data_IF_989382694786
#
_entry.id   IF_989382694786
#
_cell.length_a   1.000
_cell.length_b   1.000
_cell.length_c   1.000
_cell.angle_alpha   90.00
_cell.angle_beta   90.00
_cell.angle_gamma   90.00
#
_symmetry.space_group_name_H-M   'P 1'
#
loop_
_entity.id
_entity.type
_entity.pdbx_description
1 polymer ?
#
# COMPACT_ATOMS: atom_id res chain seq x y z
N UNK A 1 -30.69 46.27 4.28
CA UNK A 1 -29.98 46.24 5.43
C UNK A 1 -29.03 44.77 6.05
N UNK A 2 -27.93 44.38 5.71
CA UNK A 2 -26.93 43.91 6.05
C UNK A 2 -26.99 42.57 6.67
N UNK A 3 -26.37 41.56 5.77
CA UNK A 3 -25.21 40.32 5.87
C UNK A 3 -24.70 41.11 6.57
N UNK A 4 -23.80 39.62 7.45
CA UNK A 4 -23.08 39.16 7.11
C UNK A 4 -22.61 37.77 7.24
N UNK A 5 -22.42 37.04 6.60
CA UNK A 5 -20.88 35.73 6.90
C UNK A 5 -20.38 35.10 7.83
N UNK A 6 -20.36 33.80 8.07
CA UNK A 6 -19.46 32.51 8.11
C UNK A 6 -18.92 31.75 7.80
N UNK A 7 -17.76 31.24 8.14
CA UNK A 7 -16.47 31.18 7.17
C UNK A 7 -16.32 29.71 7.55
N UNK A 8 -15.74 28.26 7.10
CA UNK A 8 -15.19 27.54 7.37
C UNK A 8 -13.94 27.62 7.90
N UNK A 9 -13.54 27.04 9.37
CA UNK A 9 -12.28 26.67 9.51
C UNK A 9 -11.81 25.01 9.43
N UNK A 10 -10.91 24.89 8.66
CA UNK A 10 -10.12 23.83 9.11
C UNK A 10 -9.12 23.59 9.28
N UNK A 11 -9.58 22.86 10.24
CA UNK A 11 -8.60 22.89 11.49
C UNK A 11 -7.30 21.81 11.27
N UNK A 12 -6.30 22.30 10.66
CA UNK A 12 -5.26 21.79 11.15
C UNK A 12 -4.69 20.52 12.30
N UNK A 13 -4.57 19.24 11.97
CA UNK A 13 -4.38 18.43 12.47
C UNK A 13 -2.83 18.36 13.00
N UNK A 14 -2.54 19.22 14.38
CA UNK A 14 -1.29 19.59 14.88
C UNK A 14 -0.13 18.12 14.70
N UNK A 15 1.18 18.32 14.14
CA UNK A 15 1.56 17.46 14.06
C UNK A 15 3.02 17.81 16.12
N UNK A 16 2.76 16.32 16.15
CA UNK A 16 3.34 16.04 17.33
C UNK A 16 5.44 16.58 17.21
N UNK A 17 5.65 17.82 17.94
CA UNK A 17 7.36 18.18 17.58
C UNK A 17 8.20 17.23 17.85
N UNK A 18 8.62 17.54 16.22
CA UNK A 18 10.35 16.80 16.55
C UNK A 18 11.07 17.98 17.00
N UNK A 19 11.96 17.70 18.01
CA UNK A 19 12.75 18.00 18.62
C UNK A 19 13.48 19.28 18.02
N UNK A 20 13.54 20.60 18.45
CA UNK A 20 14.23 21.66 18.24
C UNK A 20 15.72 21.25 18.69
N UNK A 21 16.80 21.60 17.42
CA UNK A 21 17.83 22.02 17.92
C UNK A 21 17.89 23.16 17.13
N UNK A 22 18.35 23.77 18.61
CA UNK A 22 18.90 25.28 18.85
C UNK A 22 20.44 25.63 18.35
N UNK A 23 20.15 27.23 17.94
CA UNK A 23 21.20 27.49 17.93
C UNK A 23 22.25 27.65 16.91
N UNK A 24 22.49 28.33 15.71
CA UNK A 24 23.90 28.89 15.30
C UNK A 24 23.76 29.73 13.98
N UNK A 25 23.60 31.09 14.26
CA UNK A 25 23.22 31.79 13.51
C UNK A 25 24.55 32.18 12.35
N UNK A 26 23.86 32.31 11.20
CA UNK A 26 24.60 32.97 9.90
C UNK A 26 23.98 34.03 9.59
N UNK A 27 24.98 35.09 9.63
CA UNK A 27 23.82 36.96 9.11
C UNK A 27 24.91 36.42 7.79
N UNK A 28 24.18 36.85 6.85
CA UNK A 28 24.37 37.53 5.47
C UNK A 28 23.30 38.87 5.21
N UNK A 29 24.25 39.97 4.88
CA UNK A 29 23.51 40.79 4.20
C UNK A 29 22.55 41.08 3.10
N UNK A 30 21.61 41.81 3.20
CA UNK A 30 20.88 42.27 1.95
C UNK A 30 21.25 43.48 1.33
N UNK A 31 21.42 43.40 0.21
CA UNK A 31 20.25 44.64 -1.00
C UNK A 31 20.93 44.69 -2.23
N UNK A 32 20.45 45.34 -2.97
CA UNK A 32 19.17 45.65 -3.41
C UNK A 32 18.85 45.27 -4.72
N UNK A 33 17.38 45.36 -5.02
CA UNK A 33 16.18 44.97 -6.15
C UNK A 33 16.78 45.67 -7.24
N UNK A 34 16.47 44.46 -8.65
CA UNK A 34 16.70 45.39 -9.68
C UNK A 34 15.07 44.93 -10.47
N UNK A 35 13.98 45.28 -10.61
CA UNK A 35 12.59 45.70 -11.48
C UNK A 35 13.01 45.13 -12.67
N UNK A 36 12.18 44.68 -13.78
CA UNK A 36 12.09 44.65 -14.87
C UNK A 36 10.84 43.66 -15.27
N UNK A 37 9.52 44.91 -16.15
CA UNK A 37 8.19 44.17 -16.37
C UNK A 37 8.72 43.13 -17.97
N UNK A 38 7.40 42.49 -17.92
CA UNK A 38 6.99 42.43 -19.23
C UNK A 38 7.82 41.56 -20.59
N UNK A 39 7.54 40.63 -21.00
CA UNK A 39 7.04 40.09 -22.09
C UNK A 39 6.52 38.98 -22.38
N UNK A 40 5.19 38.95 -22.35
CA UNK A 40 4.40 37.02 -22.80
C UNK A 40 4.84 37.23 -24.26
N UNK A 41 5.83 36.05 -24.74
CA UNK A 41 6.06 35.51 -26.12
C UNK A 41 5.65 33.79 -26.21
N UNK A 42 4.66 33.46 -27.02
CA UNK A 42 4.48 31.86 -27.09
C UNK A 42 5.83 31.36 -27.80
N UNK A 43 6.39 30.45 -27.10
CA UNK A 43 7.45 29.34 -27.72
C UNK A 43 6.60 28.09 -28.75
N UNK A 44 6.84 28.04 -29.92
CA UNK A 44 6.35 26.72 -30.73
C UNK A 44 6.69 25.53 -29.85
N UNK A 45 5.71 24.52 -29.74
CA UNK A 45 6.04 23.26 -29.66
C UNK A 45 6.80 22.66 -30.90
N UNK A 46 7.83 22.33 -29.82
CA UNK A 46 8.76 21.43 -31.32
C UNK A 46 9.14 20.27 -29.67
N UNK A 47 8.94 19.06 -30.83
CA UNK A 47 8.62 17.61 -30.42
C UNK A 47 10.14 17.18 -30.26
N UNK A 48 11.00 16.81 -28.74
CA UNK A 48 12.18 16.07 -28.88
C UNK A 48 11.64 14.81 -28.59
N UNK A 49 12.09 13.75 -29.64
CA UNK A 49 12.98 12.58 -29.34
C UNK A 49 12.88 12.02 -28.55
N UNK A 50 12.60 10.68 -28.36
CA UNK A 50 12.62 9.32 -27.80
C UNK A 50 14.32 9.49 -26.69
N UNK A 51 14.44 9.94 -25.36
CA UNK A 51 15.56 10.19 -24.78
C UNK A 51 15.14 8.96 -24.09
N UNK A 52 15.35 7.48 -24.15
CA UNK A 52 14.29 6.88 -23.19
C UNK A 52 15.68 6.17 -22.30
N UNK A 53 15.27 6.17 -21.30
CA UNK A 53 15.73 5.39 -20.03
C UNK A 53 16.33 4.03 -20.73
N UNK A 54 17.50 3.22 -20.47
CA UNK A 54 17.66 2.05 -21.10
C UNK A 54 17.02 1.14 -21.01
N UNK A 55 16.81 0.17 -22.00
CA UNK A 55 15.60 -0.96 -21.60
C UNK A 55 16.26 -1.96 -20.91
N UNK A 56 15.89 -2.32 -19.96
CA UNK A 56 16.19 -3.35 -18.92
C UNK A 56 15.14 -4.73 -19.63
N UNK A 57 15.57 -5.37 -20.26
CA UNK A 57 14.87 -6.72 -20.68
C UNK A 57 14.42 -7.72 -19.85
N UNK A 58 13.48 -7.21 -18.67
CA UNK A 58 12.99 -7.83 -17.77
C UNK A 58 11.70 -7.82 -18.16
N UNK A 59 10.94 -7.27 -18.89
CA UNK A 59 9.56 -6.93 -19.46
C UNK A 59 8.41 -8.01 -19.46
N UNK A 60 8.71 -9.45 -19.87
CA UNK A 60 7.79 -10.14 -20.10
C UNK A 60 7.84 -11.39 -18.83
N UNK A 61 9.56 -11.65 -18.69
CA UNK A 61 9.53 -13.55 -17.60
C UNK A 61 9.64 -12.73 -16.07
N UNK A 62 9.99 -10.95 -16.55
CA UNK A 62 10.02 -10.67 -14.44
C UNK A 62 8.23 -10.41 -14.27
N UNK A 63 7.18 -10.02 -15.02
CA UNK A 63 6.40 -10.18 -14.55
C UNK A 63 5.32 -11.16 -14.17
N UNK A 64 5.64 -12.40 -14.70
CA UNK A 64 5.23 -13.59 -14.77
C UNK A 64 6.03 -14.46 -13.51
N UNK A 65 7.14 -13.83 -13.19
CA UNK A 65 7.58 -14.43 -11.98
C UNK A 65 7.37 -13.92 -10.83
N UNK A 66 7.30 -12.62 -10.51
CA UNK A 66 7.00 -11.44 -9.73
C UNK A 66 5.69 -12.23 -9.54
N UNK A 67 4.29 -12.13 -10.46
CA UNK A 67 3.06 -12.32 -10.39
C UNK A 67 3.11 -13.88 -9.22
N UNK A 68 3.72 -14.92 -9.47
CA UNK A 68 3.41 -15.89 -9.04
C UNK A 68 3.89 -16.19 -7.69
N UNK A 69 5.14 -15.53 -7.17
CA UNK A 69 5.85 -14.85 -5.77
C UNK A 69 4.66 -14.29 -5.40
N UNK A 70 4.63 -13.12 -5.67
CA UNK A 70 3.84 -12.11 -5.22
C UNK A 70 1.83 -12.50 -4.83
N UNK A 71 1.48 -13.85 -5.55
CA UNK A 71 0.21 -14.23 -5.16
C UNK A 71 0.52 -15.05 -4.06
N UNK A 72 1.33 -15.58 -3.46
CA UNK A 72 0.96 -16.28 -2.25
C UNK A 72 0.92 -16.13 -1.01
N UNK A 73 1.26 -14.79 -0.42
CA UNK A 73 0.59 -13.98 0.19
C UNK A 73 -0.75 -13.61 0.16
N UNK A 74 -1.03 -13.39 -0.94
CA UNK A 74 -2.62 -13.32 -1.53
C UNK A 74 -3.48 -14.07 -1.33
N UNK A 75 -3.07 -15.36 -1.65
CA UNK A 75 -3.67 -16.97 -2.05
C UNK A 75 -3.99 -17.20 -0.19
N UNK A 76 -3.29 -16.91 0.65
CA UNK A 76 -3.46 -17.03 2.03
C UNK A 76 -4.79 -16.22 2.38
N UNK A 77 -4.71 -15.48 1.85
CA UNK A 77 -5.52 -13.88 2.67
C UNK A 77 -7.06 -14.37 1.66
N UNK A 78 -7.18 -15.11 0.34
CA UNK A 78 -8.09 -15.21 -0.41
C UNK A 78 -8.38 -16.53 0.66
N UNK A 79 -7.90 -17.52 0.58
CA UNK A 79 -8.78 -18.73 1.21
C UNK A 79 -8.89 -17.92 3.01
N UNK A 80 -8.16 -17.41 3.73
CA UNK A 80 -8.98 -16.80 4.74
C UNK A 80 -10.52 -16.49 4.68
N UNK A 81 -10.50 -15.55 3.70
CA UNK A 81 -11.99 -14.90 3.16
C UNK A 81 -13.19 -15.58 3.23
N UNK A 82 -12.16 -16.74 2.09
CA UNK A 82 -13.16 -17.74 2.00
C UNK A 82 -14.02 -18.80 2.99
N UNK A 83 -12.91 -19.07 3.77
CA UNK A 83 -13.24 -19.81 5.51
C UNK A 83 -14.28 -18.31 6.26
N UNK A 84 -13.83 -16.92 6.28
CA UNK A 84 -14.64 -16.64 6.20
C UNK A 84 -16.24 -16.43 6.19
N UNK A 85 -16.59 -17.26 4.93
CA UNK A 85 -17.77 -17.06 4.39
C UNK A 85 -18.13 -15.98 3.49
N UNK A 86 -16.48 -15.27 3.20
CA UNK A 86 -16.85 -14.17 1.84
C UNK A 86 -15.65 -14.43 0.67
N UNK A 87 -16.41 -15.04 0.15
CA UNK A 87 -15.75 -15.59 -0.95
C UNK A 87 -15.22 -14.46 -2.01
N UNK A 88 -13.63 -14.23 -2.59
CA UNK A 88 -13.52 -13.35 -3.43
C UNK A 88 -13.32 -13.78 -5.14
N UNK A 89 -13.73 -13.38 -6.00
CA UNK A 89 -14.27 -14.21 -7.22
C UNK A 89 -14.17 -12.94 -8.36
N UNK A 90 -14.44 -13.19 -9.56
CA UNK A 90 -14.70 -12.48 -10.63
C UNK A 90 -14.07 -11.01 -10.10
N UNK A 91 -14.79 -9.93 -10.54
CA UNK A 91 -14.28 -8.83 -10.55
C UNK A 91 -13.59 -8.16 -9.21
N UNK A 92 -13.99 -8.28 -8.19
CA UNK A 92 -13.62 -7.97 -6.73
C UNK A 92 -12.05 -9.10 -6.49
N UNK A 93 -11.72 -10.16 -7.38
CA UNK A 93 -10.40 -10.92 -7.28
C UNK A 93 -9.44 -10.16 -7.97
N UNK A 94 -10.08 -9.85 -9.29
CA UNK A 94 -9.45 -9.25 -10.47
C UNK A 94 -8.87 -7.82 -9.61
N UNK A 95 -10.04 -6.66 -9.07
CA UNK A 95 -9.62 -5.55 -8.28
C UNK A 95 -8.41 -5.90 -7.16
N UNK A 96 -8.28 -6.57 -6.10
CA UNK A 96 -7.69 -7.53 -5.26
C UNK A 96 -6.12 -7.76 -5.68
N UNK A 97 -6.20 -8.27 -7.13
CA UNK A 97 -4.83 -8.59 -8.13
C UNK A 97 -4.17 -7.19 -8.09
N UNK A 98 -4.69 -6.01 -8.63
CA UNK A 98 -4.28 -4.81 -9.30
C UNK A 98 -3.89 -4.34 -8.05
N UNK A 99 -4.76 -4.27 -7.19
CA UNK A 99 -4.29 -4.02 -5.69
C UNK A 99 -2.77 -4.21 -5.08
N UNK A 100 -2.48 -5.66 -5.41
CA UNK A 100 -1.80 -6.50 -4.48
C UNK A 100 -0.41 -6.18 -5.53
N UNK A 101 -0.35 -6.14 -6.86
CA UNK A 101 0.80 -5.73 -7.78
C UNK A 101 1.19 -4.37 -7.62
N UNK A 102 0.31 -3.42 -6.94
CA UNK A 102 0.43 -2.20 -6.74
C UNK A 102 1.59 -2.04 -5.64
N UNK A 103 1.24 -2.85 -4.40
CA UNK A 103 2.12 -3.31 -3.29
C UNK A 103 3.52 -3.69 -3.52
N UNK A 104 3.47 -4.57 -4.06
CA UNK A 104 4.36 -5.43 -4.78
C UNK A 104 5.38 -4.76 -5.47
N UNK A 105 4.60 -3.89 -6.28
CA UNK A 105 5.70 -2.85 -7.03
C UNK A 105 6.41 -1.89 -6.05
N UNK A 106 5.56 -1.19 -5.37
CA UNK A 106 6.52 -0.60 -4.57
C UNK A 106 7.35 -1.00 -3.89
N UNK A 107 7.01 -2.20 -2.87
CA UNK A 107 8.28 -2.77 -2.19
C UNK A 107 9.34 -3.01 -2.95
N UNK A 108 9.31 -3.34 -4.22
CA UNK A 108 10.21 -3.88 -5.25
C UNK A 108 11.37 -2.69 -5.86
N UNK A 109 10.49 -1.43 -5.79
CA UNK A 109 11.09 0.11 -5.89
C UNK A 109 12.22 0.12 -4.70
N UNK A 110 11.62 -0.05 -3.98
CA UNK A 110 12.15 0.29 -2.31
C UNK A 110 13.37 -0.36 -1.48
N UNK A 111 14.33 -1.01 -2.35
CA UNK A 111 15.00 -1.95 -1.97
C UNK A 111 15.27 -2.57 -0.32
N UNK A 112 15.66 -0.84 0.23
CA UNK A 112 16.28 -0.55 1.45
C UNK A 112 14.98 -0.61 2.47
N UNK A 113 13.74 -0.93 2.07
CA UNK A 113 12.58 -1.04 2.63
C UNK A 113 12.44 0.35 3.53
N UNK A 114 11.49 0.25 4.65
CA UNK A 114 10.82 0.94 5.27
C UNK A 114 11.53 0.93 6.54
N UNK A 115 12.08 2.62 6.65
CA UNK A 115 13.16 3.48 7.08
C UNK A 115 13.25 3.25 8.84
N UNK A 116 11.87 3.32 9.05
CA UNK A 116 11.35 3.22 10.28
C UNK A 116 10.90 1.83 10.86
N UNK A 117 11.25 0.87 10.39
CA UNK A 117 10.82 -0.64 11.19
C UNK A 117 12.12 -1.49 11.05
N UNK A 118 12.11 -1.88 12.83
CA UNK A 118 13.02 -2.83 13.18
C UNK A 118 13.44 -3.77 12.38
N UNK A 119 12.79 -4.57 11.87
CA UNK A 119 13.74 -5.92 10.94
C UNK A 119 14.40 -5.09 9.71
N UNK A 120 13.58 -3.79 9.01
CA UNK A 120 14.47 -3.20 7.96
C UNK A 120 15.92 -3.11 8.37
N UNK A 121 15.67 -2.22 9.63
CA UNK A 121 17.19 -1.31 10.22
C UNK A 121 18.10 -2.26 10.15
N UNK A 122 17.39 -3.61 11.03
CA UNK A 122 18.45 -4.52 10.99
C UNK A 122 18.89 -5.05 9.94
N UNK A 123 18.35 -5.68 8.96
CA UNK A 123 18.65 -6.45 7.89
C UNK A 123 19.55 -5.70 6.66
N UNK A 124 19.84 -4.37 6.88
CA UNK A 124 20.03 -3.21 6.50
C UNK A 124 21.42 -2.45 6.99
N UNK A 125 21.11 -2.93 8.27
CA UNK A 125 22.29 -1.78 9.44
C UNK A 125 22.49 -0.99 9.35
N UNK A 126 20.84 -0.33 9.22
CA UNK A 126 20.68 1.03 9.69
C UNK A 126 20.42 1.90 8.23
N UNK A 127 20.89 1.64 7.23
CA UNK A 127 21.17 2.27 6.12
C UNK A 127 19.81 2.41 5.41
N UNK A 128 18.29 1.42 5.91
CA UNK A 128 17.20 2.24 5.34
C UNK A 128 16.78 3.41 6.09
N UNK A 129 17.30 3.38 7.67
CA UNK A 129 17.29 4.91 8.81
C UNK A 129 17.96 5.81 7.45
N UNK A 130 18.93 5.83 7.63
CA UNK A 130 19.71 7.08 7.13
C UNK A 130 19.02 7.50 5.56
N UNK A 131 18.78 6.79 4.34
CA UNK A 131 17.82 6.38 3.79
C UNK A 131 16.50 7.47 3.34
N UNK A 132 15.60 7.12 4.34
CA UNK A 132 14.30 7.39 4.53
C UNK A 132 14.51 8.80 5.42
N UNK A 133 15.72 9.34 6.03
CA UNK A 133 15.89 10.78 6.42
C UNK A 133 16.47 11.42 5.77
N UNK A 134 17.31 11.10 4.36
CA UNK A 134 17.57 11.63 3.26
C UNK A 134 16.23 11.81 2.19
N UNK A 135 15.06 10.49 2.41
CA UNK A 135 13.69 10.89 1.95
C UNK A 135 13.68 11.90 2.47
N UNK A 136 12.86 11.62 3.64
CA UNK A 136 12.11 12.66 4.40
C UNK A 136 12.29 14.38 3.73
N UNK A 137 13.71 14.65 4.09
CA UNK A 137 14.58 16.21 3.58
C UNK A 137 14.31 16.45 2.51
N UNK A 138 14.48 15.36 1.40
CA UNK A 138 14.35 15.55 -0.03
C UNK A 138 13.23 15.97 -0.21
N UNK A 139 11.92 15.15 0.11
CA UNK A 139 11.01 15.14 0.19
C UNK A 139 9.91 17.28 0.54
N UNK A 140 10.50 17.16 2.02
CA UNK A 140 10.96 18.69 2.20
C UNK A 140 11.06 19.75 1.12
N UNK A 141 12.37 19.70 0.68
CA UNK A 141 12.68 20.54 0.09
C UNK A 141 12.21 20.46 -1.30
N UNK A 142 11.65 19.57 -1.69
CA UNK A 142 10.79 19.46 -2.98
C UNK A 142 9.23 20.41 -3.02
N UNK A 143 8.86 20.22 -1.47
CA UNK A 143 7.63 21.00 -1.14
C UNK A 143 8.15 22.19 -0.88
N UNK A 144 8.82 22.50 0.14
CA UNK A 144 8.85 23.90 0.48
C UNK A 144 9.42 24.93 -0.20
N UNK A 145 10.73 24.11 -0.98
CA UNK A 145 11.90 25.30 -2.36
C UNK A 145 11.26 25.02 -3.42
N UNK A 146 10.68 24.11 -3.69
CA UNK A 146 10.19 23.90 -5.50
C UNK A 146 8.91 23.76 -5.52
N UNK A 147 7.99 23.96 -4.39
CA UNK A 147 6.29 23.99 -4.70
C UNK A 147 5.90 22.96 -4.93
N UNK A 148 6.49 21.79 -5.37
CA UNK A 148 6.15 20.52 -5.30
C UNK A 148 4.81 19.66 -5.04
N UNK A 149 3.47 19.41 -5.54
CA UNK A 149 2.61 18.77 -4.64
C UNK A 149 3.05 17.79 -3.47
N UNK A 150 2.35 17.84 -2.82
CA UNK A 150 2.95 17.11 -1.30
C UNK A 150 3.26 15.47 -1.60
N UNK A 151 2.34 14.61 -2.38
CA UNK A 151 1.70 13.32 -2.80
C UNK A 151 3.28 13.10 -3.81
N UNK A 152 3.35 13.66 -5.03
CA UNK A 152 4.24 13.40 -6.28
C UNK A 152 5.92 14.02 -5.60
N UNK A 153 6.40 15.23 -4.35
CA UNK A 153 7.12 15.11 -3.97
C UNK A 153 7.64 14.03 -2.86
N UNK A 154 6.75 12.92 -2.53
CA UNK A 154 7.33 11.96 -1.58
C UNK A 154 7.09 10.78 -2.57
N UNK A 155 6.13 10.48 -3.30
CA UNK A 155 6.71 9.56 -4.43
C UNK A 155 8.24 9.45 -4.90
N UNK A 156 8.68 11.13 -5.34
CA UNK A 156 9.91 11.05 -6.53
C UNK A 156 10.72 10.94 -5.19
N UNK A 157 10.76 11.65 -3.95
CA UNK A 157 12.15 11.21 -3.04
C UNK A 157 11.86 9.68 -2.27
N UNK A 158 10.78 9.12 -2.27
CA UNK A 158 10.97 7.43 -2.15
C UNK A 158 11.49 6.62 -2.96
N UNK A 159 11.04 7.10 -4.69
CA UNK A 159 11.74 6.40 -5.74
C UNK A 159 13.86 6.69 -5.69
N UNK A 160 13.86 7.92 -5.46
CA UNK A 160 15.54 8.11 -5.80
C UNK A 160 16.07 7.57 -4.07
N UNK A 161 15.78 7.45 -3.10
CA UNK A 161 16.25 7.43 -1.98
C UNK A 161 15.87 5.65 -1.95
N UNK A 162 14.99 5.14 -2.31
CA UNK A 162 14.63 3.43 -2.12
C UNK A 162 14.30 2.97 -0.74
N UNK A 163 13.92 4.20 -0.22
CA UNK A 163 13.47 3.57 0.98
C UNK A 163 12.45 4.86 1.79
N UNK A 164 11.87 4.39 2.55
CA UNK A 164 10.91 6.00 3.43
C UNK A 164 9.73 5.12 4.72
N UNK A 165 9.40 6.15 5.18
CA UNK A 165 8.65 6.13 5.77
C UNK A 165 7.18 5.89 5.44
N UNK A 166 5.99 5.28 6.29
CA UNK A 166 4.68 5.02 5.99
C UNK A 166 4.04 6.04 4.79
N UNK A 167 4.12 7.05 4.46
CA UNK A 167 3.53 8.35 3.97
C UNK A 167 4.20 8.50 2.40
N UNK A 168 5.53 7.79 2.61
CA UNK A 168 6.50 7.80 1.41
C UNK A 168 5.81 6.90 0.49
N UNK A 169 5.55 5.85 1.29
CA UNK A 169 5.57 3.94 0.82
C UNK A 169 3.82 4.53 0.48
N UNK A 170 2.95 5.03 0.59
CA UNK A 170 1.78 5.25 0.48
C UNK A 170 1.60 6.44 -0.59
N UNK A 171 2.34 7.15 -0.48
CA UNK A 171 2.53 8.08 -1.92
C UNK A 171 3.19 7.71 -3.03
N UNK A 172 3.93 6.51 -2.91
CA UNK A 172 4.67 5.89 -4.55
C UNK A 172 3.17 4.97 -4.30
N UNK A 173 2.45 4.29 -3.48
CA UNK A 173 1.62 3.28 -4.13
C UNK A 173 0.43 4.21 -4.90
N UNK A 174 -0.09 5.50 -4.58
CA UNK A 174 -0.69 6.28 -5.41
C UNK A 174 -0.62 6.00 -6.56
N UNK A 175 1.01 6.88 -6.65
CA UNK A 175 1.30 7.73 -8.03
C UNK A 175 1.42 5.95 -9.11
N UNK A 176 2.19 4.65 -8.41
CA UNK A 176 2.49 3.35 -9.22
C UNK A 176 0.57 3.07 -9.85
N UNK A 177 -0.39 3.00 -8.80
CA UNK A 177 -1.75 2.87 -8.57
C UNK A 177 -2.64 3.67 -10.03
N UNK A 178 -2.13 4.74 -10.10
CA UNK A 178 -3.25 5.69 -10.84
C UNK A 178 -3.45 5.07 -12.53
N UNK A 179 -2.48 4.54 -12.85
CA UNK A 179 -2.83 3.82 -14.29
C UNK A 179 -3.90 3.16 -14.67
N UNK A 180 -4.34 2.14 -12.89
CA UNK A 180 -5.23 1.34 -12.93
C UNK A 180 -6.57 1.58 -13.04
N UNK A 181 -6.65 2.65 -11.96
CA UNK A 181 -8.05 3.21 -11.88
C UNK A 181 -9.17 3.31 -13.12
N UNK A 182 -10.75 2.88 -12.83
CA UNK A 182 -11.82 3.03 -13.95
C UNK A 182 -12.11 4.47 -13.37
N UNK A 183 -13.25 5.01 -14.19
CA UNK A 183 -13.70 5.84 -14.36
C UNK A 183 -14.12 6.70 -12.88
N UNK A 184 -14.92 5.79 -12.12
CA UNK A 184 -15.70 5.54 -11.16
C UNK A 184 -14.89 5.17 -9.31
N UNK A 185 -13.35 5.14 -9.99
CA UNK A 185 -12.72 4.45 -8.73
C UNK A 185 -11.78 5.57 -8.49
N UNK A 186 -11.73 6.24 -7.20
CA UNK A 186 -11.15 7.15 -6.35
C UNK A 186 -10.01 6.71 -5.81
N UNK A 187 -8.88 7.17 -5.63
CA UNK A 187 -7.49 6.81 -5.14
C UNK A 187 -7.77 7.54 -3.46
N UNK A 188 -7.81 7.14 -2.60
CA UNK A 188 -6.93 8.28 -1.27
C UNK A 188 -5.92 7.81 -0.39
N UNK A 189 -5.22 8.79 -0.32
CA UNK A 189 -4.26 8.54 0.89
C UNK A 189 -5.47 8.99 2.75
N UNK A 190 -4.96 7.92 3.02
CA UNK A 190 -5.59 7.51 4.83
C UNK A 190 -4.74 7.84 5.70
N UNK A 191 -5.21 8.32 6.74
CA UNK A 191 -4.03 7.96 8.09
C UNK A 191 -4.91 8.11 9.38
N UNK A 192 -4.66 6.88 10.11
CA UNK A 192 -4.74 6.68 11.46
C UNK A 192 -4.79 7.57 12.55
N UNK A 193 -5.77 7.91 13.51
CA UNK A 193 -5.63 8.85 14.37
C UNK A 193 -4.76 7.74 15.81
N UNK A 194 -5.36 6.61 15.34
CA UNK A 194 -4.50 5.54 16.83
C UNK A 194 -2.83 5.63 16.86
N UNK A 195 -2.66 5.46 15.49
CA UNK A 195 -1.07 5.48 15.16
C UNK A 195 -0.89 5.59 14.32
N UNK A 196 0.16 7.06 14.40
CA UNK A 196 0.11 8.24 12.89
C UNK A 196 0.64 7.60 12.23
N UNK A 197 0.08 6.55 11.24
CA UNK A 197 0.19 5.72 9.94
C UNK A 197 -0.49 5.93 8.58
N UNK A 198 0.20 6.09 7.59
CA UNK A 198 -0.59 6.33 6.49
C UNK A 198 -0.57 5.32 5.39
N UNK A 199 -1.64 5.16 4.59
CA UNK A 199 -1.76 3.86 3.76
C UNK A 199 -2.43 4.81 2.68
N UNK A 200 -2.55 4.07 1.17
CA UNK A 200 -3.39 4.53 -0.05
C UNK A 200 -4.82 3.17 0.27
N UNK A 201 -5.69 3.90 -0.18
CA UNK A 201 -6.98 3.02 -0.51
C UNK A 201 -7.31 3.59 -1.55
N UNK A 202 -8.06 2.57 -2.33
CA UNK A 202 -8.85 2.38 -3.50
C UNK A 202 -10.32 1.67 -2.98
N UNK A 203 -11.21 2.65 -3.44
CA UNK A 203 -12.27 3.13 -3.14
C UNK A 203 -13.69 3.47 -4.54
N UNK A 204 -14.88 2.55 -4.92
CA UNK A 204 -15.61 3.21 -5.70
C UNK A 204 -16.38 4.34 -5.24
N UNK A 205 -16.09 5.53 -6.09
CA UNK A 205 -16.95 6.39 -5.71
C UNK A 205 -18.78 6.07 -5.59
N UNK A 206 -18.94 5.27 -6.39
CA UNK A 206 -20.61 4.99 -6.44
C UNK A 206 -21.04 4.21 -5.33
N UNK A 207 -20.01 3.57 -4.91
CA UNK A 207 -20.81 2.44 -3.32
C UNK A 207 -19.61 2.58 -2.53
N UNK A 208 -19.23 3.48 -1.63
CA UNK A 208 -18.19 3.56 -0.46
C UNK A 208 -18.65 2.96 0.25
N UNK A 209 -18.22 1.84 0.51
CA UNK A 209 -18.66 0.42 1.49
C UNK A 209 -17.55 0.04 1.67
N UNK A 210 -16.93 0.39 3.08
CA UNK A 210 -16.04 -0.56 3.49
C UNK A 210 -15.57 -2.05 2.80
N UNK A 211 -16.35 -2.78 2.73
CA UNK A 211 -16.43 -4.09 1.97
C UNK A 211 -16.13 -4.48 1.02
N UNK A 212 -15.66 -3.44 0.31
CA UNK A 212 -15.42 -3.04 -1.06
C UNK A 212 -14.05 -2.25 -0.98
N UNK A 213 -14.00 -1.54 -0.29
CA UNK A 213 -12.29 -0.85 -0.47
C UNK A 213 -11.26 -1.42 -0.21
N UNK A 214 -10.47 -1.43 -0.69
CA UNK A 214 -8.83 -1.94 -0.91
C UNK A 214 -7.58 -1.20 -0.05
N UNK A 215 -7.22 -1.79 0.45
CA UNK A 215 -5.96 -1.27 1.40
C UNK A 215 -4.70 -1.84 0.54
N UNK A 216 -4.19 -0.49 0.17
CA UNK A 216 -2.74 -0.45 -0.57
C UNK A 216 -1.65 -0.32 0.28
N UNK A 217 -0.98 -0.94 1.42
CA UNK A 217 -0.06 -0.50 1.86
C UNK A 217 1.15 -1.43 2.14
N UNK A 218 2.32 -1.23 1.36
CA UNK A 218 3.35 -1.64 1.07
C UNK A 218 4.26 -1.63 2.43
N UNK A 219 3.91 -0.72 3.19
CA UNK A 219 4.83 -0.84 4.55
C UNK A 219 4.18 -1.52 6.11
N UNK A 220 3.51 -1.70 5.71
CA UNK A 220 2.68 -3.13 6.66
C UNK A 220 3.29 -4.34 6.28
N UNK A 221 3.63 -5.54 6.72
CA UNK A 221 3.13 -6.73 6.46
C UNK A 221 2.37 -7.35 5.53
N UNK A 222 1.65 -8.31 4.36
CA UNK A 222 1.19 -8.36 3.90
C UNK A 222 0.92 -8.31 2.19
N UNK A 223 -0.58 -8.65 2.27
CA UNK A 223 -0.78 -8.40 0.84
C UNK A 223 -1.34 -7.22 0.58
N UNK A 224 -2.29 -6.46 -0.53
CA UNK A 224 -3.29 -5.94 -0.44
C UNK A 224 -4.70 -6.73 0.35
N UNK A 225 -5.36 -5.99 0.80
CA UNK A 225 -6.52 -6.47 1.52
C UNK A 225 -7.48 -5.70 1.33
N UNK A 226 -9.09 -6.21 1.86
CA UNK A 226 -10.25 -5.21 1.93
C UNK A 226 -10.05 -4.41 3.61
N UNK A 227 -10.44 -3.25 2.83
CA UNK A 227 -10.93 -2.25 4.56
C UNK A 227 -11.53 -3.09 5.99
N UNK A 228 -12.34 -3.42 5.44
CA UNK A 228 -13.23 -4.60 6.73
C UNK A 228 -12.35 -5.37 7.15
N UNK A 229 -11.11 -6.37 6.81
CA UNK A 229 -10.00 -6.79 7.15
C UNK A 229 -9.07 -5.98 7.70
N UNK A 230 -8.79 -5.09 8.04
CA UNK A 230 -7.42 -4.42 7.98
C UNK A 230 -7.38 -3.68 8.94
N UNK A 231 -5.76 -4.16 10.42
CA UNK A 231 -5.45 -4.01 11.22
C UNK A 231 -5.69 -2.47 11.65
N UNK A 232 -5.62 -1.20 10.57
CA UNK A 232 -5.54 0.14 10.88
C UNK A 232 -7.08 0.60 10.05
N UNK A 233 -7.87 0.02 9.35
CA UNK A 233 -9.10 0.09 8.36
C UNK A 233 -10.20 -0.16 8.67
N UNK A 234 -10.06 -1.07 9.59
CA UNK A 234 -11.50 -1.95 9.74
C UNK A 234 -12.35 -1.35 10.73
N UNK A 235 -11.96 -0.16 11.36
CA UNK A 235 -12.74 0.83 12.52
C UNK A 235 -12.99 2.31 11.80
N UNK A 236 -14.02 2.54 10.74
CA UNK A 236 -13.93 3.74 9.94
C UNK A 236 -13.57 5.09 11.13
N UNK A 237 -14.49 5.12 12.14
CA UNK A 237 -14.17 6.65 12.74
C UNK A 237 -12.37 6.66 13.47
N UNK A 238 -11.27 5.56 13.15
CA UNK A 238 -10.28 6.23 13.37
C UNK A 238 -9.55 6.20 12.25
N UNK A 239 -10.09 6.50 11.36
CA UNK A 239 -9.48 7.08 9.66
C UNK A 239 -9.58 8.39 9.39
N UNK A 240 -9.11 8.75 8.80
CA UNK A 240 -9.23 10.35 8.03
C UNK A 240 -8.45 10.30 6.90
N UNK A 241 -9.29 10.39 5.34
CA UNK A 241 -8.72 10.76 4.11
C UNK A 241 -8.24 12.29 4.24
N UNK A 242 -7.19 12.64 3.50
CA UNK A 242 -6.97 14.20 3.35
C UNK A 242 -6.45 14.40 2.06
N UNK A 243 -5.90 13.38 1.18
CA UNK A 243 -5.86 13.34 -0.63
C UNK A 243 -6.66 12.44 -1.03
N UNK A 244 -6.89 12.88 -2.13
CA UNK A 244 -8.26 11.78 -2.80
C UNK A 244 -7.86 12.50 -4.80
N UNK A 245 -8.05 11.25 -5.48
CA UNK A 245 -7.55 11.11 -7.12
C UNK A 245 -8.32 10.70 -7.77
N UNK A 246 -8.79 11.17 -8.56
CA UNK A 246 -9.83 10.40 -9.44
C UNK A 246 -9.34 9.54 -10.46
N UNK A 247 -9.61 8.83 -11.32
CA UNK A 247 -8.76 8.93 -12.41
C UNK A 247 -7.92 9.49 -13.08
N UNK A 248 -8.77 10.91 -13.74
CA UNK A 248 -7.81 12.02 -14.47
C UNK A 248 -7.45 12.34 -13.93
N UNK A 249 -7.11 12.77 -12.37
CA UNK A 249 -6.53 13.68 -11.55
C UNK A 249 -5.43 13.02 -11.23
N UNK A 250 -5.40 11.90 -11.43
CA UNK A 250 -4.44 10.37 -10.36
C UNK A 250 -3.37 10.62 -11.80
N UNK A 251 -3.72 10.14 -13.22
CA UNK A 251 -3.19 10.54 -13.87
C UNK A 251 -2.12 11.51 -14.87
N UNK A 252 -3.00 12.81 -14.13
CA UNK A 252 -2.48 13.83 -14.39
C UNK A 252 -1.23 13.99 -13.31
N UNK A 253 -1.28 13.85 -12.58
CA UNK A 253 -0.53 13.99 -11.29
C UNK A 253 0.66 12.98 -11.91
N UNK A 254 0.18 11.86 -11.91
CA UNK A 254 1.67 10.60 -12.45
C UNK A 254 2.11 11.55 -13.72
N UNK A 255 1.71 11.49 -14.41
CA UNK A 255 2.47 12.17 -16.04
C UNK A 255 3.32 13.21 -15.35
N UNK A 256 2.63 14.32 -14.44
CA UNK A 256 3.42 15.44 -14.38
C UNK A 256 4.60 15.04 -13.18
N UNK A 257 4.78 13.91 -12.63
CA UNK A 257 5.65 12.99 -11.66
C UNK A 257 6.88 12.59 -12.76
N UNK A 258 6.33 12.05 -13.67
CA UNK A 258 7.59 10.87 -14.42
C UNK A 258 8.27 12.36 -15.31
N UNK A 259 7.57 12.88 -16.63
CA UNK A 259 8.35 13.96 -16.62
C UNK A 259 9.31 14.88 -15.97
N UNK A 260 8.91 15.29 -14.89
CA UNK A 260 9.83 16.02 -13.60
C UNK A 260 11.24 14.80 -13.34
N UNK A 261 10.51 13.55 -13.38
CA UNK A 261 11.77 12.47 -12.78
C UNK A 261 12.64 12.27 -14.70
N UNK A 262 12.49 12.14 -15.09
CA UNK A 262 13.05 11.99 -16.87
C UNK A 262 13.57 13.65 -17.34
N UNK A 263 13.36 14.97 -16.87
CA UNK A 263 13.97 15.69 -16.81
C UNK A 263 14.40 16.46 -15.89
N UNK A 264 14.62 15.73 -14.93
CA UNK A 264 15.37 16.60 -13.50
C UNK A 264 15.86 15.33 -12.83
N UNK A 265 16.27 14.05 -13.57
CA UNK A 265 16.89 12.99 -12.55
C UNK A 265 17.75 13.18 -12.39
N UNK A 266 19.28 13.67 -13.18
CA UNK A 266 20.03 13.54 -12.70
C UNK A 266 20.35 14.67 -11.68
N UNK A 267 19.59 15.74 -11.55
CA UNK A 267 19.69 16.91 -10.66
C UNK A 267 19.27 16.44 -9.41
N UNK A 268 17.86 15.21 -9.20
CA UNK A 268 17.08 14.53 -8.23
C UNK A 268 18.27 13.72 -7.68
N UNK A 269 18.57 13.04 -8.45
CA UNK A 269 19.83 12.07 -7.84
C UNK A 269 21.01 12.85 -7.51
N UNK A 270 21.77 13.61 -7.88
CA UNK A 270 22.77 14.27 -6.76
C UNK A 270 22.29 15.03 -5.42
N UNK A 271 20.73 15.69 -6.03
CA UNK A 271 20.31 16.39 -4.25
C UNK A 271 20.26 14.99 -3.26
N UNK A 272 19.50 14.02 -3.96
CA UNK A 272 19.61 12.83 -3.37
C UNK A 272 20.84 12.47 -2.31
N UNK A 273 22.03 12.08 -3.12
CA UNK A 273 23.79 11.92 -2.96
C UNK A 273 24.19 12.61 -1.70
N UNK A 274 23.64 14.08 -2.02
CA UNK A 274 24.59 15.07 -1.26
C UNK A 274 23.75 15.22 0.21
N UNK A 275 22.35 15.37 0.41
CA UNK A 275 21.76 14.88 1.36
C UNK A 275 21.62 13.03 2.15
N UNK A 276 22.02 12.52 1.41
CA UNK A 276 22.06 11.07 2.16
C UNK A 276 23.75 11.31 3.01
N UNK A 277 24.61 12.06 1.91
CA UNK A 277 25.96 12.26 3.15
C UNK A 277 26.07 13.05 3.78
N UNK A 278 24.90 13.98 4.27
CA UNK A 278 24.82 14.90 5.23
C UNK A 278 24.61 14.09 6.30
N UNK A 279 23.61 13.08 6.30
CA UNK A 279 23.04 12.06 7.25
C UNK A 279 24.60 11.18 7.99
N UNK A 280 24.29 11.49 9.04
CA UNK A 280 25.26 10.34 10.23
C UNK A 280 25.30 9.34 9.86
N UNK A 281 26.46 8.78 9.46
CA UNK A 281 26.84 7.00 8.81
C UNK A 281 25.85 6.20 10.40
N UNK A 282 25.79 6.36 11.52
CA UNK A 282 25.27 5.78 12.61
C UNK A 282 23.34 5.79 12.58
N UNK A 283 23.53 6.97 12.36
CA UNK A 283 21.46 7.79 12.17
C UNK A 283 20.43 6.79 12.72
N UNK A 284 19.97 6.49 13.62
CA UNK A 284 18.62 5.26 13.43
C UNK A 284 17.46 6.23 13.57
N UNK A 285 16.09 5.92 13.84
CA UNK A 285 15.20 6.31 13.73
C UNK A 285 14.97 6.07 15.76
N UNK A 286 14.63 7.25 16.44
CA UNK A 286 14.20 6.86 17.93
C UNK A 286 13.21 6.04 17.89
N UNK A 287 13.38 5.06 19.41
CA UNK A 287 12.40 4.03 19.69
C UNK A 287 11.09 4.66 19.60
N UNK A 288 10.81 5.69 19.69
CA UNK A 288 9.38 6.06 19.38
C UNK A 288 8.17 6.91 18.45
N UNK A 289 9.41 6.31 17.21
CA UNK A 289 9.13 6.31 15.85
C UNK A 289 9.60 4.83 15.34
N UNK A 290 9.96 4.36 15.57
CA UNK A 290 10.69 2.93 15.17
C UNK A 290 9.39 1.50 15.67
N UNK A 291 9.18 1.14 14.59
CA UNK A 291 8.09 0.24 14.53
C UNK A 291 8.75 -1.26 14.69
N UNK A 292 7.74 -2.53 14.99
CA UNK A 292 7.61 -3.63 14.26
C UNK A 292 7.23 -3.79 13.44
N UNK A 293 7.62 -4.69 12.31
CA UNK A 293 6.73 -5.26 11.60
C UNK A 293 5.62 -5.33 11.88
N UNK A 294 4.44 -4.86 11.16
CA UNK A 294 2.87 -4.54 11.79
C UNK A 294 2.34 -5.28 10.17
N UNK A 295 1.44 -6.22 10.77
CA UNK A 295 0.30 -6.88 9.66
C UNK A 295 -0.38 -6.06 8.75
N UNK A 296 -0.86 -5.57 7.74
CA UNK A 296 -1.94 -5.32 7.39
C UNK A 296 -3.26 -5.99 7.78
N UNK A 297 -3.38 -7.19 7.78
CA UNK A 297 -4.64 -7.97 8.62
C UNK A 297 -4.98 -7.97 9.92
N UNK A 298 -6.37 -7.59 10.18
CA UNK A 298 -6.41 -7.34 11.76
C UNK A 298 -6.13 -9.09 12.09
N UNK A 299 -6.10 -8.71 13.32
CA UNK A 299 -6.12 -9.54 14.68
C UNK A 299 -7.54 -9.93 14.78
N UNK A 300 -8.72 -9.62 14.56
CA UNK A 300 -9.77 -9.79 15.09
C UNK A 300 -9.87 -10.45 13.42
N UNK A 301 -9.86 -10.72 12.24
CA UNK A 301 -10.33 -11.39 11.25
C UNK A 301 -9.58 -12.60 11.30
N UNK A 302 -8.12 -12.53 11.77
CA UNK A 302 -7.40 -14.34 11.80
C UNK A 302 -7.70 -15.06 13.23
N UNK A 303 -8.50 -14.48 13.93
CA UNK A 303 -8.95 -14.87 14.86
C UNK A 303 -10.30 -15.82 14.44
N UNK A 304 -11.28 -15.19 13.58
CA UNK A 304 -12.23 -15.66 13.28
C UNK A 304 -12.07 -16.50 12.08
N UNK A 305 -11.05 -16.34 11.13
CA UNK A 305 -10.56 -17.32 10.03
C UNK A 305 -10.02 -18.77 11.10
N UNK A 306 -9.22 -18.45 12.46
CA UNK A 306 -8.52 -19.77 12.99
C UNK A 306 -10.05 -20.78 13.68
N UNK A 307 -10.78 -19.51 14.39
CA UNK A 307 -11.84 -20.21 15.33
C UNK A 307 -12.84 -21.16 13.89
N UNK A 308 -13.02 -20.47 12.92
CA UNK A 308 -13.93 -20.85 11.97
C UNK A 308 -13.12 -22.15 11.55
N UNK A 309 -12.64 -22.35 10.62
CA UNK A 309 -11.42 -23.35 10.82
C UNK A 309 -11.64 -24.76 11.48
N UNK A 310 -11.74 -24.41 12.47
CA UNK A 310 -11.90 -25.48 13.75
C UNK A 310 -13.21 -25.99 14.04
N UNK A 311 -14.20 -25.21 13.73
CA UNK A 311 -15.72 -25.19 14.03
C UNK A 311 -16.27 -26.17 13.79
N UNK A 312 -16.71 -27.20 13.83
CA UNK A 312 -17.78 -28.23 13.45
C UNK A 312 -18.58 -27.77 12.44
N UNK A 313 -19.01 -28.71 11.52
CA UNK A 313 -20.03 -28.11 10.25
C UNK A 313 -21.78 -27.68 11.30
N UNK A 314 -21.92 -26.48 10.47
CA UNK A 314 -23.04 -26.15 10.82
C UNK A 314 -24.62 -27.45 10.31
N UNK A 315 -24.84 -28.12 11.04
CA UNK A 315 -26.09 -29.38 10.47
C UNK A 315 -27.29 -28.89 10.38
N UNK A 316 -27.32 -27.85 10.84
CA UNK A 316 -28.79 -27.02 10.36
C UNK A 316 -28.74 -26.55 9.28
N UNK A 317 -27.48 -25.75 9.11
CA UNK A 317 -27.20 -24.82 7.57
C UNK A 317 -26.93 -25.83 6.27
N UNK A 318 -26.43 -26.83 6.66
CA UNK A 318 -26.16 -28.17 5.67
C UNK A 318 -27.57 -28.64 4.81
N UNK A 319 -28.55 -29.06 6.17
CA UNK A 319 -29.50 -29.73 5.75
C UNK A 319 -30.20 -28.17 5.04
N UNK A 320 -30.50 -27.33 5.48
CA UNK A 320 -31.11 -26.31 4.07
C UNK A 320 -30.59 -26.17 2.98
N UNK A 321 -29.25 -26.62 2.97
CA UNK A 321 -28.65 -26.61 1.63
C UNK A 321 -28.92 -28.51 1.05
N UNK A 322 -29.70 -29.17 1.45
CA UNK A 322 -30.02 -30.76 0.59
C UNK A 322 -29.12 -31.85 0.96
N UNK A 323 -28.02 -31.58 1.81
CA UNK A 323 -27.79 -32.48 2.89
C UNK A 323 -28.80 -33.53 3.28
N UNK A 324 -28.49 -34.42 2.99
CA UNK A 324 -29.94 -35.64 3.97
C UNK A 324 -29.46 -36.02 5.02
N UNK A 325 -30.53 -36.45 6.05
CA UNK A 325 -30.50 -36.60 7.43
C UNK A 325 -29.45 -37.83 7.84
N UNK A 326 -29.03 -38.52 7.16
CA UNK A 326 -28.23 -39.42 6.97
C UNK A 326 -26.90 -39.24 7.11
N UNK A 327 -26.60 -38.50 6.07
CA UNK A 327 -25.03 -37.43 5.50
C UNK A 327 -25.27 -36.46 7.18
N UNK A 328 -26.26 -36.10 7.44
CA UNK A 328 -25.70 -35.12 8.97
C UNK A 328 -25.42 -36.19 10.10
N UNK A 329 -26.21 -37.09 10.27
CA UNK A 329 -26.14 -37.78 11.79
C UNK A 329 -24.97 -38.92 11.97
N UNK A 330 -23.99 -38.33 11.29
CA UNK A 330 -22.71 -39.04 11.26
C UNK A 330 -22.16 -38.88 13.03
N UNK A 331 -21.30 -40.08 13.33
CA UNK A 331 -20.68 -39.96 14.96
C UNK A 331 -19.93 -38.77 15.06
N UNK A 332 -19.52 -38.16 16.02
CA UNK A 332 -19.07 -36.97 16.18
C UNK A 332 -17.28 -37.32 15.90
N UNK A 333 -17.07 -38.75 15.56
CA UNK A 333 -15.59 -38.78 15.06
C UNK A 333 -15.36 -38.67 13.80
N UNK A 334 -16.45 -38.21 13.11
CA UNK A 334 -16.73 -38.09 11.25
C UNK A 334 -16.53 -36.43 11.36
N UNK A 335 -17.28 -35.97 12.76
CA UNK A 335 -17.32 -33.98 11.88
C UNK A 335 -16.03 -33.53 11.90
N UNK A 336 -15.06 -34.08 12.49
CA UNK A 336 -13.55 -33.17 12.00
C UNK A 336 -13.55 -33.38 10.84
N UNK A 337 -13.63 -34.92 10.00
CA UNK A 337 -13.23 -35.29 8.76
C UNK A 337 -14.40 -34.73 8.04
N UNK A 338 -15.63 -34.15 7.82
CA UNK A 338 -15.91 -33.08 7.41
C UNK A 338 -15.74 -31.86 7.72
N UNK A 339 -15.70 -31.59 8.30
CA UNK A 339 -15.20 -30.07 8.25
C UNK A 339 -13.58 -29.90 7.56
N UNK A 340 -12.67 -30.90 8.26
CA UNK A 340 -11.45 -31.00 6.73
C UNK A 340 -11.75 -31.35 5.65
N UNK A 341 -12.25 -31.67 5.38
CA UNK A 341 -13.10 -32.21 3.81
C UNK A 341 -14.02 -30.91 2.91
N UNK A 342 -14.72 -29.81 4.02
CA UNK A 342 -15.06 -28.63 3.46
C UNK A 342 -13.91 -27.47 2.97
N UNK A 343 -13.03 -27.67 4.69
CA UNK A 343 -11.79 -27.13 4.13
C UNK A 343 -10.96 -27.19 3.12
N UNK A 344 -11.02 -28.61 2.58
CA UNK A 344 -10.48 -28.83 1.42
C UNK A 344 -10.66 -28.28 0.22
N UNK A 345 -12.63 -29.27 0.16
CA UNK A 345 -13.13 -28.06 -0.93
C UNK A 345 -13.11 -27.04 -1.54
N UNK A 346 -13.25 -26.34 -0.36
CA UNK A 346 -12.57 -24.68 -0.40
C UNK A 346 -11.38 -24.00 -1.04
N UNK A 347 -9.95 -24.76 -0.49
CA UNK A 347 -9.14 -24.80 -0.79
C UNK A 347 -8.93 -25.19 -2.38
N UNK A 348 -9.60 -25.92 -2.79
CA UNK A 348 -9.39 -26.79 -4.66
C UNK A 348 -9.94 -25.24 -5.19
N UNK A 349 -11.61 -24.98 -4.32
CA UNK A 349 -11.99 -23.65 -5.36
C UNK A 349 -10.54 -22.52 -5.49
N UNK A 350 -10.26 -22.15 -4.07
CA UNK A 350 -10.01 -21.00 -4.04
C UNK A 350 -8.40 -21.29 -5.53
N UNK A 351 -7.89 -22.24 -5.14
CA UNK A 351 -6.27 -22.45 -5.39
C UNK A 351 -7.18 -22.35 -7.47
N UNK A 352 -7.94 -22.88 -7.90
CA UNK A 352 -8.44 -22.91 -9.19
C UNK A 352 -8.89 -21.20 -9.71
N UNK A 353 -9.75 -20.56 -8.57
CA UNK A 353 -9.71 -19.29 -8.86
C UNK A 353 -8.46 -18.36 -8.95
N UNK A 354 -7.29 -18.81 -8.15
CA UNK A 354 -6.14 -18.13 -7.91
C UNK A 354 -5.73 -18.27 -9.17
N UNK A 355 -5.57 -19.76 -10.03
CA UNK A 355 -5.27 -19.91 -10.92
C UNK A 355 -5.93 -20.37 -12.17
N UNK A 356 -5.68 -19.35 -13.37
CA UNK A 356 -6.80 -20.30 -13.97
C UNK A 356 -6.52 -21.27 -15.25
N UNK A 357 -7.00 -22.02 -15.75
CA UNK A 357 -6.66 -23.46 -16.06
C UNK A 357 -5.74 -24.40 -15.30
N UNK A 358 -5.96 -24.26 -13.39
CA UNK A 358 -5.44 -24.84 -12.98
C UNK A 358 -6.38 -26.41 -12.71
N UNK A 359 -5.80 -27.81 -12.95
CA UNK A 359 -6.87 -29.01 -13.23
C UNK A 359 -6.96 -29.08 -11.59
N UNK A 360 -7.89 -29.96 -11.56
CA UNK A 360 -8.57 -30.47 -10.31
C UNK A 360 -7.22 -31.06 -9.42
N UNK A 361 -6.63 -32.31 -10.19
CA UNK A 361 -5.50 -32.52 -9.36
C UNK A 361 -4.37 -32.02 -8.94
N UNK A 362 -3.80 -30.82 -10.02
CA UNK A 362 -3.01 -30.01 -9.40
C UNK A 362 -3.49 -28.67 -7.99
N UNK A 363 -4.62 -28.79 -8.39
CA UNK A 363 -5.28 -27.62 -6.80
C UNK A 363 -5.36 -28.34 -5.72
N UNK A 364 -5.23 -29.56 -5.71
CA UNK A 364 -5.60 -30.66 -4.53
C UNK A 364 -3.76 -30.42 -4.20
N UNK A 365 -2.78 -30.03 -4.76
CA UNK A 365 -1.76 -30.39 -4.17
C UNK A 365 -1.49 -29.09 -3.10
N UNK A 366 -2.27 -28.02 -3.39
CA UNK A 366 -1.43 -26.47 -3.24
C UNK A 366 -2.89 -26.31 -1.41
N UNK A 367 -3.43 -27.56 -1.61
CA UNK A 367 -4.40 -27.45 -0.17
C UNK A 367 -3.74 -27.44 1.10
N UNK A 368 -2.80 -27.82 1.29
CA UNK A 368 -2.12 -28.06 2.37
C UNK A 368 -1.62 -26.57 2.55
N UNK A 369 -1.01 -25.96 1.82
CA UNK A 369 0.09 -25.40 1.55
C UNK A 369 -0.98 -23.45 1.56
N UNK A 370 -2.24 -23.91 1.22
CA UNK A 370 -3.37 -22.64 1.18
C UNK A 370 -4.41 -22.57 2.70
N UNK A 371 -4.45 -24.09 3.39
CA UNK A 371 -4.60 -24.05 4.66
C UNK A 371 -3.77 -23.54 5.42
N UNK A 372 -2.24 -23.78 5.48
CA UNK A 372 -1.81 -23.49 6.44
C UNK A 372 -1.62 -22.04 6.40
N UNK A 373 -1.40 -21.59 5.53
CA UNK A 373 -1.21 -19.85 5.29
C UNK A 373 -2.50 -19.49 5.95
N UNK A 374 -3.95 -19.58 5.11
CA UNK A 374 -4.65 -18.86 6.54
C UNK A 374 -5.03 -19.14 8.03
N UNK A 375 -4.14 -20.09 8.06
CA UNK A 375 -3.98 -20.47 9.22
C UNK A 375 -3.36 -19.24 10.03
N UNK A 376 -2.12 -19.56 9.73
CA UNK A 376 -1.12 -19.13 10.57
C UNK A 376 -0.05 -18.23 9.85
N UNK A 377 -0.09 -17.41 8.58
CA UNK A 377 0.62 -16.58 7.75
C UNK A 377 -0.16 -15.49 7.29
N UNK A 378 -1.59 -15.48 8.05
CA UNK A 378 -1.87 -14.27 7.47
C UNK A 378 -1.13 -12.81 7.74
N UNK A 379 -0.57 -12.54 9.26
CA UNK A 379 0.04 -11.81 10.07
C UNK A 379 1.55 -11.99 10.39
N UNK A 380 2.03 -12.93 9.35
CA UNK A 380 3.76 -12.91 9.79
C UNK A 380 4.37 -12.06 8.72
N UNK A 381 5.38 -11.30 9.34
CA UNK A 381 6.45 -10.64 8.55
C UNK A 381 7.00 -11.51 7.64
N UNK A 382 8.16 -11.10 6.89
CA UNK A 382 8.98 -11.86 5.96
C UNK A 382 10.31 -11.20 6.66
#
# INVERSE_FOLDING_TARGET
MVAPLSTHNSQHAQRPAAAVVDGGQVVIHQAPAAASRAASTAIPVREPSSGGLPPRQHGALSRNALSRQNDARLRDYVMARAIDGQVVDGADLSRLRRANLTVDAVRAMLPWGRGNVAVDIERTQGESSRRSLACQIMADQLIQMAGWPAIQARATAALFSQAGTCDHHAALGVMLHAPHLRPDEVLYQVTSSQIGHVWAEWRQETNPSSAFELVMDPWMDGPAVFASDGQLSDVPGNTQSYFNFSQTSALVAKTETDWLIAHSGDRLSAAFLQTRAAVAPDFRWPPDVTYRGMPVVSRAFELRVQTKLDRVLDTAKAAKLGVSGDALAAPPSLQKARRSLLNATMAVGVAREMTPGLSIQAAKEEVPGLLHGARHQLRKGR
#
